data_IF_056321898483
#
_entry.id   IF_056321898483
#
_cell.length_a   1.000
_cell.length_b   1.000
_cell.length_c   1.000
_cell.angle_alpha   90.00
_cell.angle_beta   90.00
_cell.angle_gamma   90.00
#
_symmetry.space_group_name_H-M   'P 1'
#
loop_
_entity.id
_entity.type
_entity.pdbx_description
1 polymer ?
#
# COMPACT_ATOMS: atom_id res chain seq x y z
N UNK A 1 -0.13 7.02 -12.45
CA UNK A 1 0.13 6.01 -11.72
C UNK A 1 0.51 6.74 -10.53
N UNK A 2 0.32 7.68 -10.18
CA UNK A 2 1.29 8.25 -8.96
C UNK A 2 0.03 7.77 -7.75
N UNK A 3 -1.34 7.68 -8.46
CA UNK A 3 -2.32 7.06 -7.40
C UNK A 3 -2.07 6.18 -6.60
N UNK A 4 -1.30 5.16 -7.43
CA UNK A 4 -1.04 3.97 -7.18
C UNK A 4 -0.04 4.19 -5.83
N UNK A 5 0.95 4.68 -6.12
CA UNK A 5 2.25 4.81 -5.34
C UNK A 5 1.63 5.93 -3.93
N UNK A 6 0.51 6.65 -4.33
CA UNK A 6 0.01 7.28 -3.33
C UNK A 6 -0.50 6.32 -2.23
N UNK A 7 -1.60 5.21 -2.61
CA UNK A 7 -2.39 4.55 -1.83
C UNK A 7 -0.98 3.44 -1.24
N UNK A 8 -0.30 2.73 -1.96
CA UNK A 8 0.89 2.14 -1.30
C UNK A 8 1.56 2.22 0.15
N UNK A 9 2.05 3.95 -0.33
CA UNK A 9 2.65 4.76 0.68
C UNK A 9 1.82 4.71 2.37
N UNK A 10 0.35 4.99 1.82
CA UNK A 10 -0.39 4.93 3.06
C UNK A 10 -0.45 3.93 3.65
N UNK A 11 -0.68 2.80 2.92
CA UNK A 11 -0.92 1.34 3.58
C UNK A 11 -0.10 0.69 4.35
N UNK A 12 1.53 1.05 3.41
CA UNK A 12 2.20 0.40 4.33
C UNK A 12 2.77 1.39 5.55
N UNK A 13 2.75 2.89 5.39
CA UNK A 13 2.66 3.66 6.64
C UNK A 13 2.32 3.30 7.69
N UNK A 14 0.62 3.11 7.42
CA UNK A 14 -0.03 2.72 7.85
C UNK A 14 -0.26 1.32 8.99
N UNK A 15 0.29 0.68 8.29
CA UNK A 15 0.99 -0.94 8.76
C UNK A 15 1.81 -0.80 9.53
N UNK A 16 3.11 -0.23 9.38
CA UNK A 16 4.14 -0.32 9.98
C UNK A 16 3.93 0.45 11.92
N UNK A 17 3.06 1.53 12.00
CA UNK A 17 2.43 1.29 13.52
C UNK A 17 1.60 0.33 13.88
N UNK A 18 1.35 -1.13 13.34
CA UNK A 18 0.74 -1.88 13.83
C UNK A 18 1.67 -2.89 14.48
N UNK A 19 1.72 -3.10 15.82
CA UNK A 19 2.56 -5.01 16.29
C UNK A 19 3.04 -5.68 15.45
N UNK A 20 3.90 -6.08 15.53
CA UNK A 20 4.12 -7.34 14.91
C UNK A 20 3.50 -8.64 15.46
N UNK A 21 3.00 -9.21 14.98
CA UNK A 21 1.80 -10.46 16.06
C UNK A 21 1.96 -11.85 14.64
N UNK A 22 1.80 -12.98 14.76
CA UNK A 22 1.78 -14.01 14.05
C UNK A 22 0.16 -13.91 12.78
N UNK A 23 0.77 -15.01 11.57
CA UNK A 23 -0.16 -14.37 10.78
C UNK A 23 -1.05 -15.35 11.12
N UNK A 24 -2.91 -14.84 11.19
CA UNK A 24 -3.69 -15.77 11.45
C UNK A 24 -4.64 -16.23 10.32
N UNK A 25 -5.37 -17.18 10.04
CA UNK A 25 -6.13 -17.76 8.55
C UNK A 25 -6.97 -16.51 8.59
N UNK A 26 -7.80 -15.86 9.51
CA UNK A 26 -8.82 -14.82 9.24
C UNK A 26 -7.56 -13.83 8.40
N UNK A 27 -6.76 -13.44 8.68
CA UNK A 27 -5.78 -12.12 7.93
C UNK A 27 -6.44 -12.14 6.46
N UNK A 28 -5.89 -13.84 5.46
CA UNK A 28 -6.17 -13.46 4.37
C UNK A 28 -6.97 -13.12 3.71
N UNK A 29 -8.68 -13.06 4.63
CA UNK A 29 -9.72 -12.45 4.50
C UNK A 29 -9.75 -10.95 4.40
N UNK A 30 -9.15 -10.63 5.28
CA UNK A 30 -8.56 -9.17 5.51
C UNK A 30 -9.01 -8.13 4.64
N UNK A 31 -9.28 -6.95 4.25
CA UNK A 31 -9.53 -5.87 3.15
C UNK A 31 -10.03 -4.70 3.78
N UNK A 32 -8.74 -3.79 3.57
CA UNK A 32 -8.65 -2.35 4.05
C UNK A 32 -9.08 -1.82 2.96
N UNK A 33 -9.85 -0.55 3.30
CA UNK A 33 -10.05 0.16 2.02
C UNK A 33 -10.15 1.71 2.77
N UNK A 34 -9.15 2.64 2.09
CA UNK A 34 -8.76 3.66 2.30
C UNK A 34 -9.66 4.41 1.09
N UNK A 35 -10.32 5.47 1.35
CA UNK A 35 -10.88 6.80 0.34
C UNK A 35 -9.93 7.44 0.54
N UNK A 36 -9.34 8.32 -0.63
CA UNK A 36 -8.62 9.66 -0.98
C UNK A 36 -9.12 10.33 -1.83
N UNK A 37 -10.13 11.29 -0.83
CA UNK A 37 -10.55 12.25 -2.03
C UNK A 37 -9.44 13.63 -2.13
N UNK A 38 -9.84 14.23 -3.43
CA UNK A 38 -9.07 15.58 -3.94
C UNK A 38 -8.28 16.52 -2.82
N UNK A 39 -9.56 16.94 -2.13
CA UNK A 39 -8.97 17.69 -1.20
C UNK A 39 -8.50 17.57 0.35
N UNK A 40 -8.27 15.85 0.07
CA UNK A 40 -7.72 15.13 1.63
C UNK A 40 -8.37 14.76 2.72
N UNK A 41 -8.14 14.42 3.56
CA UNK A 41 -8.89 14.25 4.77
C UNK A 41 -8.32 14.01 6.24
N UNK A 42 -8.68 13.96 6.88
CA UNK A 42 -8.37 13.72 8.48
C UNK A 42 -6.72 12.52 8.76
N UNK A 43 -7.22 11.47 7.70
CA UNK A 43 -6.15 10.46 7.47
C UNK A 43 -5.50 10.25 6.26
N UNK A 44 -6.13 10.99 5.14
CA UNK A 44 -5.17 10.94 3.89
C UNK A 44 -4.92 12.34 3.30
N UNK A 45 -3.88 12.73 2.76
CA UNK A 45 -3.15 14.15 2.37
C UNK A 45 -4.31 14.13 1.30
N UNK A 46 -4.37 15.73 0.82
CA UNK A 46 -4.55 16.16 0.20
C UNK A 46 -4.22 15.80 -1.44
N UNK A 47 -4.56 15.82 -2.86
CA UNK A 47 -3.73 15.68 -3.81
C UNK A 47 -4.15 15.84 -4.83
N UNK A 48 -3.70 15.72 -6.14
CA UNK A 48 -3.91 16.39 -7.83
C UNK A 48 -4.64 15.50 -8.44
N UNK A 49 -4.73 13.99 -8.04
CA UNK A 49 -5.26 12.70 -8.80
C UNK A 49 -6.58 13.44 -8.31
N UNK A 50 -7.51 12.42 -9.22
CA UNK A 50 -9.28 12.26 -9.04
C UNK A 50 -9.46 11.59 -8.26
N UNK A 51 -10.74 11.66 -7.00
CA UNK A 51 -10.68 11.09 -6.07
C UNK A 51 -10.92 9.43 -6.30
N UNK A 52 -10.26 8.64 -5.32
CA UNK A 52 -10.00 6.75 -5.51
C UNK A 52 -10.52 6.46 -4.37
N UNK A 53 -10.27 5.00 -4.36
CA UNK A 53 -10.48 4.09 -3.61
C UNK A 53 -9.36 3.42 -3.72
N UNK A 54 -8.27 2.72 -2.60
CA UNK A 54 -7.93 2.18 -2.73
C UNK A 54 -7.35 1.44 -1.56
N UNK A 55 -7.80 -0.04 -2.16
CA UNK A 55 -8.08 -1.50 -1.45
C UNK A 55 -7.06 -2.41 -0.81
N UNK A 56 -6.58 -2.78 0.02
CA UNK A 56 -5.08 -3.36 0.42
C UNK A 56 -6.02 -4.70 1.21
N UNK A 57 -5.58 -5.76 0.56
CA UNK A 57 -6.40 -6.99 0.18
C UNK A 57 -4.64 -8.22 1.65
N UNK A 58 -5.55 -8.56 2.29
CA UNK A 58 -4.73 -9.02 3.29
C UNK A 58 -3.25 -8.48 3.91
N UNK A 59 -3.47 -7.37 4.11
CA UNK A 59 -2.26 -6.54 4.89
C UNK A 59 -0.93 -7.41 5.83
N UNK A 60 -1.70 -7.89 6.15
CA UNK A 60 -0.74 -8.54 7.47
C UNK A 60 -0.09 -10.22 6.73
N UNK A 61 -0.63 -10.65 5.72
CA UNK A 61 -0.16 -11.57 5.43
C UNK A 61 1.03 -11.18 4.30
N UNK A 62 0.84 -9.72 3.26
CA UNK A 62 1.84 -9.61 2.51
C UNK A 62 2.86 -8.63 3.36
N UNK A 63 2.58 -8.27 4.80
CA UNK A 63 3.98 -7.75 5.46
C UNK A 63 4.73 -9.14 5.54
N UNK A 64 3.92 -10.73 6.09
CA UNK A 64 4.76 -11.47 6.38
C UNK A 64 5.43 -12.10 5.27
N UNK A 65 4.76 -12.14 4.10
CA UNK A 65 5.41 -12.42 2.91
C UNK A 65 6.74 -11.71 2.45
N UNK A 66 6.51 -10.51 2.94
CA UNK A 66 7.80 -9.03 2.55
C UNK A 66 8.87 -9.78 3.32
N UNK A 67 8.66 -9.82 4.52
CA UNK A 67 9.57 -10.45 5.55
C UNK A 67 10.29 -11.60 5.60
N UNK A 68 9.30 -12.74 4.58
CA UNK A 68 10.17 -14.35 4.27
C UNK A 68 11.05 -14.01 3.02
N UNK A 69 10.65 -12.63 2.31
CA UNK A 69 11.36 -12.46 1.27
C UNK A 69 12.40 -11.63 1.89
N UNK A 70 12.88 -11.26 2.33
CA UNK A 70 13.99 -10.72 3.33
C UNK A 70 13.70 -8.58 2.58
N UNK A 71 12.43 -8.66 2.36
CA UNK A 71 11.93 -7.04 1.68
C UNK A 71 11.91 -6.16 3.04
N UNK A 72 12.68 -4.98 3.20
CA UNK A 72 12.55 -4.08 4.12
C UNK A 72 11.67 -3.46 3.67
N UNK A 73 10.25 -2.76 4.87
CA UNK A 73 9.21 -1.51 4.46
C UNK A 73 9.66 -0.30 3.65
N UNK A 74 10.74 -0.20 3.58
CA UNK A 74 11.67 1.08 3.64
C UNK A 74 11.88 0.98 2.69
N UNK A 75 12.88 -0.08 1.83
CA UNK A 75 13.10 -0.60 0.60
C UNK A 75 12.26 -0.52 -0.23
N UNK A 76 11.33 -1.32 -0.20
CA UNK A 76 9.99 -1.20 -0.54
C UNK A 76 9.07 -0.07 -1.19
N UNK A 77 8.89 0.78 -0.10
CA UNK A 77 8.36 2.11 -0.16
C UNK A 77 9.32 2.91 -1.04
N UNK A 78 10.98 2.68 -0.86
CA UNK A 78 11.95 3.56 -1.55
C UNK A 78 11.68 2.66 -3.42
N UNK A 79 11.51 2.00 -3.65
CA UNK A 79 11.56 1.03 -4.94
C UNK A 79 10.40 1.34 -5.39
N UNK A 80 9.31 1.27 -5.14
CA UNK A 80 7.58 1.62 -5.66
C UNK A 80 7.30 2.97 -5.32
N UNK A 81 7.59 3.78 -4.57
CA UNK A 81 7.58 5.15 -4.53
C UNK A 81 7.93 6.49 -4.62
N UNK A 82 9.11 6.49 -4.56
CA UNK A 82 10.03 7.75 -4.92
C UNK A 82 10.26 7.60 -6.45
N UNK A 83 10.29 7.09 -7.34
CA UNK A 83 10.41 7.31 -8.57
C UNK A 83 9.04 7.11 -9.23
N UNK A 84 8.46 7.94 -10.37
CA UNK A 84 7.63 7.73 -11.28
C UNK A 84 7.27 6.37 -12.01
N UNK A 85 6.59 5.46 -12.12
CA UNK A 85 6.29 4.64 -12.38
C UNK A 85 6.22 4.00 -14.42
N UNK A 86 7.42 3.38 -14.29
CA UNK A 86 7.35 3.17 -16.19
C UNK A 86 6.59 1.94 -16.40
N UNK A 87 5.71 2.19 -17.59
CA UNK A 87 4.46 1.24 -17.99
C UNK A 87 5.60 0.82 -19.32
N UNK A 88 5.41 -0.52 -19.29
CA UNK A 88 6.28 -1.86 -19.97
C UNK A 88 4.98 -2.65 -20.90
N UNK A 89 4.70 -2.57 -22.15
CA UNK A 89 3.96 -2.82 -22.61
C UNK A 89 4.28 -4.41 -23.03
N UNK A 90 3.43 -5.47 -22.82
CA UNK A 90 3.58 -7.09 -22.80
C UNK A 90 2.23 -7.48 -23.77
N UNK A 91 3.06 -8.11 -24.70
CA UNK A 91 1.09 -9.09 -25.66
C UNK A 91 0.62 -10.17 -25.05
N UNK A 92 1.41 -10.30 -23.80
CA UNK A 92 0.87 -11.90 -22.93
C UNK A 92 1.50 -12.83 -23.09
#
# INVERSE_FOLDING_TARGET
>A
MGSIQLGIQHAIGGLASKPERDLLMQDFMTVETTNFPHEGSNHTPAHHYSEFKFKTYAPIAFRYFRDLFGIQPDDFLMSMCSAPLRELSNPG
#
